data_IF_215604373030
#
_entry.id   IF_215604373030
#
_cell.length_a   1.000
_cell.length_b   1.000
_cell.length_c   1.000
_cell.angle_alpha   90.00
_cell.angle_beta   90.00
_cell.angle_gamma   90.00
#
_symmetry.space_group_name_H-M   'P 1'
#
loop_
_entity.id
_entity.type
_entity.pdbx_description
1 polymer ?
#
# COMPACT_ATOMS: atom_id res chain seq x y z
N UNK A 1 19.66 -21.71 -4.80
CA UNK A 1 19.45 -22.13 -3.24
C UNK A 1 18.69 -22.25 -2.56
N UNK A 2 18.26 -20.32 -2.37
CA UNK A 2 17.09 -19.72 -1.39
C UNK A 2 16.21 -20.51 -1.59
N UNK A 3 15.66 -20.38 -2.86
CA UNK A 3 14.61 -20.94 -3.18
C UNK A 3 13.82 -22.42 -2.88
N UNK A 4 15.23 -23.21 -2.99
CA UNK A 4 15.30 -24.56 -2.66
C UNK A 4 15.22 -25.11 -1.51
N UNK A 5 16.15 -24.06 -0.41
CA UNK A 5 15.66 -24.06 1.05
C UNK A 5 14.49 -24.04 1.74
N UNK A 6 13.59 -23.20 1.22
CA UNK A 6 12.31 -22.67 1.65
C UNK A 6 11.54 -24.14 0.98
N UNK A 7 11.59 -24.21 -0.01
CA UNK A 7 11.02 -25.78 -0.34
C UNK A 7 11.18 -27.10 0.33
N UNK A 8 12.19 -26.85 0.57
CA UNK A 8 12.68 -28.60 1.22
C UNK A 8 12.27 -28.05 2.98
N UNK A 9 11.90 -26.89 3.59
CA UNK A 9 11.49 -27.03 4.78
C UNK A 9 9.55 -26.94 4.59
N UNK A 10 9.11 -27.23 2.82
CA UNK A 10 7.71 -27.19 3.33
C UNK A 10 7.15 -25.90 2.98
N UNK A 11 7.70 -24.80 2.60
CA UNK A 11 7.25 -23.58 2.69
C UNK A 11 7.22 -22.60 3.58
N UNK A 12 6.52 -21.45 3.05
CA UNK A 12 6.58 -20.04 4.25
C UNK A 12 4.93 -20.55 5.27
N UNK A 13 4.85 -20.75 6.28
CA UNK A 13 3.59 -20.75 7.17
C UNK A 13 3.43 -19.25 7.64
N UNK A 14 3.94 -18.44 7.81
CA UNK A 14 4.04 -16.97 7.91
C UNK A 14 4.83 -15.95 7.17
N UNK A 15 4.92 -15.05 6.67
CA UNK A 15 5.49 -14.29 5.31
C UNK A 15 5.03 -12.71 6.35
N UNK A 16 5.92 -12.12 7.35
CA UNK A 16 5.39 -10.61 7.79
C UNK A 16 6.22 -9.80 6.38
N UNK A 17 5.68 -8.84 6.32
CA UNK A 17 6.00 -7.77 5.39
C UNK A 17 6.54 -6.35 6.10
N UNK A 18 6.64 -5.43 5.75
CA UNK A 18 6.97 -4.27 5.78
C UNK A 18 6.51 -3.08 4.41
N UNK A 19 6.09 -1.90 3.92
CA UNK A 19 5.90 -1.62 2.92
C UNK A 19 6.68 -0.24 2.90
N UNK A 20 7.41 0.12 1.78
CA UNK A 20 7.97 0.70 1.03
C UNK A 20 7.09 2.29 0.86
N UNK A 21 7.61 3.31 0.59
CA UNK A 21 7.11 4.66 -0.09
C UNK A 21 6.81 4.39 -1.54
N UNK A 22 7.36 3.70 -1.86
CA UNK A 22 7.01 3.40 -3.53
C UNK A 22 5.92 1.93 -3.82
N UNK A 23 5.58 1.36 -2.45
CA UNK A 23 4.85 0.70 -2.45
C UNK A 23 5.09 -0.79 -2.88
N UNK A 24 6.37 -1.14 -2.48
CA UNK A 24 7.03 -2.16 -2.26
C UNK A 24 7.19 -3.09 -1.49
N UNK A 25 7.22 -4.44 -1.41
CA UNK A 25 7.44 -5.41 -0.41
C UNK A 25 8.65 -6.03 -0.33
N UNK A 26 9.38 -6.37 0.59
CA UNK A 26 10.91 -6.76 0.62
C UNK A 26 11.37 -6.02 -0.09
N UNK A 27 12.58 -5.95 -1.39
CA UNK A 27 13.10 -5.01 -1.86
C UNK A 27 12.62 -5.73 -4.21
N UNK A 28 11.03 -5.49 -3.64
CA UNK A 28 10.70 -5.97 -4.81
C UNK A 28 9.71 -4.35 -5.80
N UNK A 29 10.90 -3.51 -6.09
CA UNK A 29 10.91 -2.56 -6.65
C UNK A 29 9.50 -2.10 -7.62
N UNK A 30 8.97 -1.20 -8.21
CA UNK A 30 8.14 -1.11 -8.85
C UNK A 30 8.74 -1.24 -10.36
N UNK A 31 8.03 -2.11 -10.75
CA UNK A 31 8.25 -2.87 -12.41
C UNK A 31 8.48 -4.47 -12.12
N UNK A 32 8.52 -4.67 -10.59
CA UNK A 32 8.94 -6.11 -10.14
C UNK A 32 7.31 -6.76 -10.62
N UNK A 33 7.90 -7.91 -11.25
CA UNK A 33 6.31 -8.63 -11.90
C UNK A 33 6.11 -9.57 -10.93
N UNK A 34 4.47 -9.99 -11.05
CA UNK A 34 3.47 -11.30 -10.21
C UNK A 34 4.88 -12.54 -10.03
N UNK A 35 5.50 -12.71 -11.27
CA UNK A 35 6.17 -14.33 -10.99
C UNK A 35 7.51 -13.44 -10.80
N UNK A 36 8.30 -12.84 -10.19
CA UNK A 36 9.30 -13.00 -9.82
C UNK A 36 9.55 -13.76 -8.87
N UNK A 37 10.55 -14.19 -8.64
CA UNK A 37 11.60 -15.12 -7.37
C UNK A 37 12.55 -14.75 -7.22
N UNK A 38 13.50 -15.04 -5.86
CA UNK A 38 14.35 -14.52 -5.39
C UNK A 38 15.51 -14.34 -6.36
N UNK A 39 16.44 -13.23 -6.23
CA UNK A 39 17.04 -12.22 -7.45
C UNK A 39 17.79 -11.63 -6.94
N UNK A 40 18.98 -11.17 -7.47
CA UNK A 40 19.27 -9.56 -7.21
C UNK A 40 18.79 -8.22 -7.89
N UNK A 41 18.44 -7.21 -7.15
CA UNK A 41 17.31 -5.95 -7.76
C UNK A 41 18.59 -4.55 -7.45
N UNK A 42 18.51 -4.01 -7.98
CA UNK A 42 18.65 -2.33 -8.03
C UNK A 42 17.79 -1.86 -7.14
N UNK A 43 18.39 -1.15 -6.20
CA UNK A 43 17.47 -0.21 -5.41
C UNK A 43 17.21 1.13 -6.15
N UNK A 44 16.07 1.17 -5.91
CA UNK A 44 15.63 3.11 -6.27
C UNK A 44 15.98 3.72 -5.52
N UNK A 45 15.88 5.49 -6.01
CA UNK A 45 16.51 6.13 -5.18
C UNK A 45 15.85 6.63 -3.96
N UNK A 46 14.78 6.53 -3.76
CA UNK A 46 13.50 6.50 -3.08
C UNK A 46 13.81 5.85 -1.79
N UNK A 47 14.25 4.45 -2.50
CA UNK A 47 14.71 3.28 -1.28
C UNK A 47 15.70 3.18 -0.78
N UNK A 48 17.39 3.68 -1.73
CA UNK A 48 18.37 4.22 -1.00
C UNK A 48 18.11 5.49 -0.23
N UNK A 49 17.53 6.68 -0.37
CA UNK A 49 17.48 7.91 0.69
C UNK A 49 16.67 7.17 1.63
N UNK A 50 15.63 6.31 1.71
CA UNK A 50 14.95 6.26 3.43
C UNK A 50 15.84 5.35 3.99
N UNK A 51 16.45 4.30 3.31
CA UNK A 51 17.87 3.80 4.10
C UNK A 51 18.95 4.74 4.60
N UNK A 52 19.12 5.96 4.29
CA UNK A 52 20.30 6.58 4.40
C UNK A 52 20.66 7.08 5.67
N UNK A 53 19.91 7.35 6.87
CA UNK A 53 20.20 7.25 8.23
C UNK A 53 20.56 6.01 8.68
N UNK A 54 20.44 4.81 8.64
CA UNK A 54 20.76 3.71 8.49
C UNK A 54 22.28 3.20 8.31
N UNK A 55 22.61 3.72 7.37
CA UNK A 55 23.87 3.77 6.84
C UNK A 55 24.90 4.97 6.92
N UNK A 56 24.44 6.10 7.91
CA UNK A 56 25.55 7.01 7.62
C UNK A 56 25.86 7.58 6.72
N UNK A 57 24.61 7.60 5.31
CA UNK A 57 24.98 8.34 4.40
C UNK A 57 24.42 7.97 2.89
N UNK A 58 23.64 8.04 1.87
CA UNK A 58 23.07 7.93 0.68
C UNK A 58 24.41 7.30 -0.11
N UNK A 59 25.19 7.88 0.05
CA UNK A 59 26.56 7.22 -0.57
C UNK A 59 26.90 6.11 -0.01
N UNK A 60 26.83 5.24 1.47
CA UNK A 60 27.14 4.04 1.62
C UNK A 60 25.89 3.06 1.78
N UNK A 61 24.93 3.43 1.17
CA UNK A 61 23.82 2.27 0.95
C UNK A 61 23.98 2.10 0.11
N UNK A 62 24.36 0.38 -0.35
CA UNK A 62 24.22 -0.67 -1.35
C UNK A 62 23.48 -0.35 -2.59
N UNK A 63 24.01 -0.04 -3.39
CA UNK A 63 23.12 0.10 -5.14
C UNK A 63 22.48 -1.09 -5.22
N UNK A 64 22.67 -2.11 -4.53
CA UNK A 64 21.92 -3.78 -5.21
C UNK A 64 21.25 -4.29 -3.77
N UNK A 65 20.94 -5.08 -3.63
CA UNK A 65 20.08 -5.99 -2.65
C UNK A 65 19.58 -7.30 -3.32
N UNK A 66 19.43 -8.60 -2.61
CA UNK A 66 18.43 -9.68 -3.36
C UNK A 66 17.87 -9.46 -2.41
N UNK A 67 16.13 -10.00 -3.01
CA UNK A 67 15.00 -10.05 -2.09
C UNK A 67 14.29 -11.07 -2.74
N UNK A 68 13.84 -11.89 -1.68
CA UNK A 68 12.45 -12.67 -2.18
C UNK A 68 11.53 -12.08 -3.20
N UNK A 69 11.33 -12.75 -4.34
CA UNK A 69 10.49 -12.75 -5.31
C UNK A 69 8.90 -12.08 -4.82
N UNK A 70 7.92 -11.65 -5.50
CA UNK A 70 6.61 -11.70 -5.08
C UNK A 70 6.07 -13.21 -5.32
N UNK A 71 6.35 -13.58 -6.14
CA UNK A 71 5.59 -15.17 -6.12
C UNK A 71 6.37 -16.02 -5.37
N UNK A 72 7.56 -15.99 -4.54
CA UNK A 72 7.87 -16.88 -3.68
C UNK A 72 6.58 -15.93 -2.47
N UNK A 73 6.75 -14.81 -2.04
CA UNK A 73 6.25 -14.05 -0.65
C UNK A 73 4.25 -14.94 -0.97
N UNK A 74 3.83 -14.76 -2.08
CA UNK A 74 2.66 -15.20 -2.69
C UNK A 74 2.38 -16.58 -2.09
N UNK A 75 3.16 -17.56 -2.20
CA UNK A 75 3.07 -18.59 -1.69
C UNK A 75 3.41 -19.05 -0.56
N UNK A 76 3.46 -18.17 0.59
CA UNK A 76 3.30 -18.20 2.04
C UNK A 76 2.07 -18.71 2.07
N UNK A 77 1.54 -19.49 3.57
CA UNK A 77 0.60 -19.88 3.57
C UNK A 77 -0.44 -18.53 4.29
N UNK A 78 0.51 -17.96 4.84
CA UNK A 78 -0.25 -16.53 5.62
C UNK A 78 0.38 -15.33 5.37
N UNK A 79 -0.07 -14.11 4.90
CA UNK A 79 1.28 -13.27 5.07
C UNK A 79 0.13 -11.79 6.20
N UNK A 80 0.93 -11.15 6.83
CA UNK A 80 1.15 -9.97 7.79
C UNK A 80 2.00 -8.67 6.78
N UNK A 81 1.11 -7.78 6.68
CA UNK A 81 1.65 -6.73 6.07
C UNK A 81 1.61 -6.02 7.63
N UNK A 82 2.55 -5.06 8.32
CA UNK A 82 2.76 -3.41 9.11
C UNK A 82 2.88 -2.26 8.51
N UNK A 83 2.09 -1.62 9.04
CA UNK A 83 2.47 -0.55 8.57
C UNK A 83 2.23 0.84 9.33
N UNK A 84 2.82 1.86 9.83
CA UNK A 84 2.51 2.76 10.96
C UNK A 84 3.09 3.94 10.47
N UNK A 85 2.32 5.08 10.77
CA UNK A 85 2.26 6.35 10.71
C UNK A 85 2.16 7.00 9.26
N UNK A 86 1.77 8.46 9.14
CA UNK A 86 0.88 9.08 8.09
C UNK A 86 1.44 8.98 6.80
N UNK A 87 2.95 9.19 6.90
CA UNK A 87 3.81 9.18 5.54
C UNK A 87 3.84 7.62 4.79
N UNK A 88 3.06 6.83 5.25
CA UNK A 88 2.70 5.13 4.49
C UNK A 88 0.65 5.64 4.48
N UNK A 89 0.22 6.52 4.54
CA UNK A 89 -1.29 6.52 4.24
C UNK A 89 -1.57 6.38 2.89
N UNK A 90 -1.15 7.26 2.16
CA UNK A 90 -0.99 7.15 0.73
C UNK A 90 -0.51 6.41 -0.50
N UNK A 91 0.30 5.50 -0.19
CA UNK A 91 0.70 4.12 -0.47
C UNK A 91 -0.20 2.90 0.15
N UNK A 92 -0.61 3.07 1.49
CA UNK A 92 -1.22 1.53 1.94
C UNK A 92 -2.98 2.09 0.75
N UNK A 93 -3.10 2.72 0.73
CA UNK A 93 -4.81 3.21 0.54
C UNK A 93 -4.21 2.80 -1.57
N UNK A 94 -3.13 3.41 -2.16
CA UNK A 94 -2.97 2.25 -3.47
C UNK A 94 -2.28 0.94 -3.35
N UNK A 95 -2.05 0.27 -2.26
CA UNK A 95 -2.03 -1.21 -1.98
C UNK A 95 -2.96 -1.82 -1.53
N UNK A 96 -4.32 -1.05 -0.76
CA UNK A 96 -5.33 -1.77 -0.77
C UNK A 96 -6.18 -1.48 -1.85
N UNK A 97 -6.70 -0.24 -2.36
CA UNK A 97 -7.72 0.29 -3.07
C UNK A 97 -7.29 0.11 -4.28
N UNK A 98 -6.17 0.33 -4.91
CA UNK A 98 -5.94 0.41 -6.20
C UNK A 98 -5.74 -0.75 -7.12
N UNK A 99 -5.56 -0.50 -7.99
CA UNK A 99 -5.33 -1.91 -9.23
C UNK A 99 -4.42 -2.42 -9.15
N UNK A 100 -4.51 -3.77 -9.04
CA UNK A 100 -3.19 -4.58 -9.21
C UNK A 100 -2.42 -4.65 -10.21
N UNK A 101 -0.80 -3.96 -9.76
CA UNK A 101 0.11 -3.51 -10.79
C UNK A 101 1.22 -3.47 -10.35
N UNK A 102 2.39 -3.71 -11.52
CA UNK A 102 3.56 -3.99 -10.87
C UNK A 102 4.23 -2.92 -10.20
N UNK A 103 3.67 -1.92 -10.66
CA UNK A 103 4.06 -0.42 -9.82
C UNK A 103 3.83 -0.21 -8.53
N UNK A 104 3.28 -0.78 -8.11
CA UNK A 104 3.20 -1.03 -6.37
C UNK A 104 2.68 -2.32 -6.17
N UNK A 105 4.17 -3.31 -5.84
CA UNK A 105 4.33 -5.09 -5.50
C UNK A 105 3.39 -4.98 -4.77
N UNK A 106 2.90 -4.24 -3.15
CA UNK A 106 2.00 -4.54 -2.40
C UNK A 106 0.77 -4.77 -2.75
N UNK A 107 0.42 -4.23 -4.22
CA UNK A 107 -0.94 -4.51 -4.89
C UNK A 107 -1.55 -5.98 -4.86
N UNK A 108 -0.33 -6.64 -5.15
CA UNK A 108 -0.24 -8.62 -5.56
C UNK A 108 -1.18 -9.24 -3.70
N UNK A 109 -0.58 -8.84 -3.08
CA UNK A 109 -1.62 -8.91 -1.54
C UNK A 109 -2.62 -9.16 -1.35
N UNK A 110 -3.94 -8.27 -2.43
CA UNK A 110 -4.70 -8.05 -2.90
C UNK A 110 -5.49 -9.52 -3.32
N UNK A 111 -4.75 -10.79 -4.12
CA UNK A 111 -4.81 -11.50 -4.69
C UNK A 111 -4.17 -13.25 -3.64
N UNK A 112 -3.78 -12.65 -2.69
CA UNK A 112 -3.87 -13.71 -1.55
C UNK A 112 -4.53 -14.09 -0.56
N UNK A 113 -5.02 -15.48 -0.79
CA UNK A 113 -6.61 -16.29 0.03
C UNK A 113 -6.07 -15.51 1.24
N UNK A 114 -5.31 -15.31 2.24
CA UNK A 114 -5.14 -15.21 3.68
C UNK A 114 -3.48 -13.91 3.91
N UNK A 115 -4.38 -12.65 3.66
CA UNK A 115 -3.21 -11.46 3.39
C UNK A 115 -4.31 -10.57 4.65
N UNK A 116 -3.56 -10.55 5.59
CA UNK A 116 -3.56 -9.54 6.79
C UNK A 116 -3.03 -8.17 7.03
N UNK A 117 -3.51 -7.04 6.82
CA UNK A 117 -2.87 -5.66 6.93
C UNK A 117 -3.24 -4.74 8.10
N UNK A 118 -2.14 -4.75 8.84
CA UNK A 118 -2.10 -4.26 10.48
C UNK A 118 -1.77 -2.47 10.08
N UNK A 119 -2.69 -1.98 10.43
CA UNK A 119 -2.25 -0.41 10.55
C UNK A 119 -2.73 0.09 11.95
N UNK A 120 -1.61 1.57 11.98
CA UNK A 120 -2.79 2.70 12.78
C UNK A 120 -3.06 2.95 12.41
N UNK A 121 -3.81 4.40 13.06
CA UNK A 121 -5.00 5.32 12.47
C UNK A 121 -4.34 5.96 11.68
N UNK A 122 -3.13 6.51 11.58
CA UNK A 122 -2.10 7.37 11.08
C UNK A 122 -2.35 7.01 9.34
N UNK A 123 -1.59 5.63 9.54
CA UNK A 123 -1.00 5.23 8.31
C UNK A 123 -2.65 4.61 7.36
N UNK A 124 -3.75 4.35 7.66
CA UNK A 124 -5.11 3.79 7.35
C UNK A 124 -5.70 4.97 6.93
N UNK A 125 -5.11 6.39 7.36
CA UNK A 125 -6.34 7.61 7.19
C UNK A 125 -6.84 8.08 6.10
N UNK A 126 -6.18 7.39 4.76
CA UNK A 126 -6.54 7.78 3.45
C UNK A 126 -6.93 6.77 3.12
N UNK A 127 -7.98 5.16 3.72
CA UNK A 127 -8.65 4.50 3.34
C UNK A 127 -9.99 5.05 3.04
N UNK A 128 -10.60 4.97 1.89
CA UNK A 128 -12.14 5.21 1.54
C UNK A 128 -12.91 5.28 2.73
N UNK A 129 -12.99 4.53 3.62
CA UNK A 129 -13.87 4.16 5.02
C UNK A 129 -13.16 4.84 6.39
N UNK A 130 -11.93 5.46 5.65
CA UNK A 130 -11.63 6.49 7.23
C UNK A 130 -11.60 7.64 6.46
N UNK A 131 -12.00 8.04 4.92
CA UNK A 131 -11.60 9.38 4.66
C UNK A 131 -13.20 9.64 3.85
N UNK A 132 -13.56 9.23 3.32
CA UNK A 132 -14.80 9.08 2.27
C UNK A 132 -15.69 8.12 3.00
N UNK A 133 -16.41 7.26 4.52
CA UNK A 133 -16.78 6.45 4.46
C UNK A 133 -18.54 6.45 3.74
N UNK A 134 -18.83 7.55 3.73
CA UNK A 134 -20.45 7.89 3.32
C UNK A 134 -20.25 7.58 1.57
N UNK A 135 -19.03 7.21 0.87
CA UNK A 135 -19.20 6.87 -0.65
C UNK A 135 -19.02 5.03 -0.32
N UNK A 136 -19.24 4.14 0.51
CA UNK A 136 -19.55 2.75 0.88
C UNK A 136 -20.65 2.39 1.48
N UNK A 137 -21.22 3.38 2.29
CA UNK A 137 -22.72 3.24 2.57
C UNK A 137 -23.25 4.24 3.63
N UNK A 138 -24.26 3.32 4.33
CA UNK A 138 -24.93 4.63 6.04
C UNK A 138 -23.61 4.52 6.76
N UNK A 139 -23.94 5.76 7.01
CA UNK A 139 -23.00 6.80 8.12
C UNK A 139 -23.96 7.40 8.97
N UNK A 140 -23.46 7.60 9.96
CA UNK A 140 -23.73 8.56 11.70
C UNK A 140 -23.15 10.05 10.81
N UNK A 141 -24.21 10.66 10.61
CA UNK A 141 -23.62 12.05 10.25
C UNK A 141 -23.86 12.87 11.27
N UNK A 142 -22.72 13.74 12.01
CA UNK A 142 -22.48 15.03 12.45
C UNK A 142 -22.06 16.22 11.63
N UNK A 143 -21.63 17.59 12.43
CA UNK A 143 -21.31 18.39 11.54
C UNK A 143 -19.97 18.70 10.84
N UNK A 144 -19.26 17.51 11.61
CA UNK A 144 -17.84 18.00 11.09
C UNK A 144 -17.86 16.78 9.81
N UNK A 145 -18.83 15.49 10.20
CA UNK A 145 -18.82 14.67 8.55
C UNK A 145 -19.51 15.30 7.27
N UNK A 146 -20.51 16.29 7.59
CA UNK A 146 -21.14 16.67 6.55
C UNK A 146 -20.75 17.84 5.97
N UNK A 147 -19.83 18.39 6.96
CA UNK A 147 -18.66 19.48 5.99
C UNK A 147 -17.46 19.11 5.60
N UNK A 148 -17.12 17.68 5.78
CA UNK A 148 -15.92 16.75 5.21
C UNK A 148 -16.74 16.52 3.90
N UNK A 149 -17.88 15.95 3.38
CA UNK A 149 -18.63 15.31 3.14
C UNK A 149 -18.98 16.78 1.77
N UNK A 150 -19.19 17.82 2.25
CA UNK A 150 -19.45 18.85 1.32
C UNK A 150 -18.10 19.20 0.77
N UNK A 151 -17.04 19.64 1.25
CA UNK A 151 -15.97 19.79 0.62
C UNK A 151 -15.26 18.73 0.07
N UNK A 152 -15.50 17.00 -0.20
CA UNK A 152 -15.07 16.28 -0.59
C UNK A 152 -15.77 16.40 -1.90
N UNK A 153 -17.69 16.94 -2.03
CA UNK A 153 -18.35 16.93 -3.24
C UNK A 153 -17.89 18.16 -4.00
N UNK A 154 -17.36 18.91 -3.65
CA UNK A 154 -16.60 20.55 -3.84
C UNK A 154 -15.25 19.65 -4.82
N UNK A 155 -14.76 18.88 -4.59
CA UNK A 155 -13.45 18.83 -5.21
C UNK A 155 -13.89 17.59 -6.56
N UNK A 156 -14.75 16.80 -5.83
CA UNK A 156 -15.19 15.51 -6.84
C UNK A 156 -15.56 16.66 -8.37
N UNK A 157 -16.92 17.56 -7.87
CA UNK A 157 -17.57 17.87 -9.17
C UNK A 157 -16.74 19.21 -9.50
N UNK A 158 -15.61 19.47 -9.08
CA UNK A 158 -14.63 20.68 -9.67
C UNK A 158 -15.01 21.80 -9.56
N UNK A 159 -16.13 22.16 -8.29
CA UNK A 159 -17.87 23.16 -8.31
C UNK A 159 -17.03 23.99 -7.08
N UNK A 160 -16.79 25.52 -6.98
CA UNK A 160 -16.86 26.01 -5.32
C UNK A 160 -18.42 25.44 -4.27
N UNK A 161 -18.33 25.09 -3.06
CA UNK A 161 -19.46 24.99 -2.64
C UNK A 161 -20.52 25.38 -2.67
N UNK A 162 -20.13 27.34 -2.61
CA UNK A 162 -21.96 27.55 -2.92
C UNK A 162 -22.54 27.37 -4.23
N UNK A 163 -21.80 27.07 -5.16
CA UNK A 163 -22.64 26.46 -6.65
C UNK A 163 -22.77 25.03 -6.34
N UNK A 164 -22.71 24.15 -5.22
CA UNK A 164 -23.26 22.77 -5.75
C UNK A 164 -25.01 22.85 -5.60
N UNK A 165 -25.25 22.01 -6.28
CA UNK A 165 -26.76 21.36 -5.97
C UNK A 165 -27.41 20.50 -6.36
N UNK A 166 -28.43 19.72 -5.90
CA UNK A 166 -29.18 18.66 -5.54
C UNK A 166 -28.69 17.49 -6.88
N UNK A 167 -28.31 18.08 -7.88
CA UNK A 167 -27.68 17.12 -9.06
C UNK A 167 -26.41 16.38 -8.62
N UNK A 168 -25.46 16.98 -7.99
CA UNK A 168 -23.99 17.29 -7.60
C UNK A 168 -24.10 15.64 -6.99
N UNK A 169 -24.67 15.76 -5.87
CA UNK A 169 -25.40 14.95 -4.91
C UNK A 169 -25.59 13.86 -5.14
N UNK A 170 -26.50 13.49 -6.57
CA UNK A 170 -27.30 12.02 -6.63
C UNK A 170 -25.96 11.12 -7.82
N UNK A 171 -24.95 12.20 -8.47
CA UNK A 171 -23.98 11.58 -8.82
C UNK A 171 -23.13 10.97 -8.37
N UNK A 172 -22.63 10.85 -7.29
CA UNK A 172 -21.74 10.44 -6.38
C UNK A 172 -22.17 9.73 -5.66
N UNK A 173 -23.29 9.00 -5.53
CA UNK A 173 -23.80 7.76 -4.59
C UNK A 173 -23.20 6.56 -5.22
#
# INVERSE_FOLDING_TARGET
AYEKAIADAGGIDLQILGIGRSGHVGFNEPGSGRESRTRLIYLDTVTRSDAASDFFGEENVPPEAITMGVATILQAREIILIATGEHKAQVIRRAVEGEVHADVAATYLQEHHDATIYLDPAAAAELTRNRTPWVLGDVEWDEDREAEAVIWLSQQAKKPILHLHTNDYRNHH
#
